data_IF_231133391225
#
_entry.id   IF_231133391225
#
_cell.length_a   1.000
_cell.length_b   1.000
_cell.length_c   1.000
_cell.angle_alpha   90.00
_cell.angle_beta   90.00
_cell.angle_gamma   90.00
#
_symmetry.space_group_name_H-M   'P 1'
#
loop_
_entity.id
_entity.type
_entity.pdbx_description
1 polymer ?
#
# COMPACT_ATOMS: atom_id res chain seq x y z
N UNK A 1 -69.36 -38.45 34.11
CA UNK A 1 -67.80 -38.99 33.92
C UNK A 1 -67.19 -37.83 33.17
N UNK A 2 -66.41 -37.08 34.46
CA UNK A 2 -65.22 -36.27 33.43
C UNK A 2 -64.16 -35.95 34.87
N UNK A 3 -62.99 -36.77 34.44
CA UNK A 3 -62.33 -36.78 35.64
C UNK A 3 -61.51 -35.89 35.02
N UNK A 4 -61.09 -34.04 36.16
CA UNK A 4 -60.40 -32.79 35.52
C UNK A 4 -58.65 -33.26 36.05
N UNK A 5 -57.98 -34.13 35.02
CA UNK A 5 -56.44 -34.06 35.46
C UNK A 5 -55.98 -32.72 36.03
N UNK A 6 -55.25 -32.49 37.00
CA UNK A 6 -54.26 -31.17 37.16
C UNK A 6 -53.17 -32.39 36.07
N UNK A 7 -53.10 -30.36 35.57
CA UNK A 7 -51.62 -30.16 34.75
C UNK A 7 -50.96 -29.06 35.83
N UNK A 8 -49.55 -29.73 36.51
CA UNK A 8 -48.52 -28.71 37.33
C UNK A 8 -48.24 -28.11 35.73
N UNK A 9 -47.43 -27.06 35.61
CA UNK A 9 -46.89 -25.99 34.43
C UNK A 9 -45.65 -26.86 34.88
N UNK A 10 -45.04 -27.42 33.21
CA UNK A 10 -43.88 -27.65 33.76
C UNK A 10 -42.74 -26.23 33.36
N UNK A 11 -41.77 -26.54 34.47
CA UNK A 11 -40.88 -25.46 34.66
C UNK A 11 -39.38 -25.62 33.12
N UNK A 12 -39.55 -24.61 32.83
CA UNK A 12 -38.51 -24.81 31.41
C UNK A 12 -36.95 -24.32 32.26
N UNK A 13 -36.18 -25.71 32.01
CA UNK A 13 -35.00 -25.26 32.19
C UNK A 13 -34.52 -24.80 30.96
N UNK A 14 -34.02 -23.50 30.90
CA UNK A 14 -33.27 -22.64 29.64
C UNK A 14 -31.90 -23.42 29.88
N UNK A 15 -31.58 -24.54 29.38
CA UNK A 15 -30.16 -24.51 29.16
C UNK A 15 -29.17 -23.69 28.35
N UNK A 16 -28.76 -22.56 29.15
CA UNK A 16 -27.66 -21.93 28.35
C UNK A 16 -26.84 -22.53 27.41
N UNK A 17 -26.70 -22.93 26.42
CA UNK A 17 -26.29 -23.04 25.53
C UNK A 17 -25.08 -22.09 25.60
N UNK A 18 -23.53 -22.39 26.13
CA UNK A 18 -22.51 -21.53 26.30
C UNK A 18 -22.40 -20.99 24.54
N UNK A 19 -21.95 -19.42 24.50
CA UNK A 19 -21.12 -19.73 23.14
C UNK A 19 -20.21 -20.37 22.90
N UNK A 20 -19.75 -20.69 22.06
CA UNK A 20 -18.79 -21.78 21.66
C UNK A 20 -17.70 -20.90 21.91
N UNK A 21 -17.04 -21.03 22.33
CA UNK A 21 -15.47 -20.60 22.78
C UNK A 21 -14.90 -20.60 21.62
N UNK A 22 -14.03 -19.81 21.07
CA UNK A 22 -13.12 -19.67 20.31
C UNK A 22 -12.09 -20.56 20.41
N UNK A 23 -11.77 -21.14 19.98
CA UNK A 23 -10.86 -22.31 19.84
C UNK A 23 -9.72 -21.17 19.93
N UNK A 24 -8.80 -21.14 20.92
CA UNK A 24 -7.27 -20.49 21.17
C UNK A 24 -6.35 -21.42 20.51
N UNK A 25 -6.50 -22.85 20.58
CA UNK A 25 -5.32 -23.14 19.51
C UNK A 25 -5.02 -23.03 18.49
N UNK A 26 -3.14 -23.52 18.80
CA UNK A 26 -2.72 -22.88 17.29
C UNK A 26 -3.69 -23.63 15.76
N UNK A 27 -3.53 -22.59 15.12
CA UNK A 27 -4.14 -23.60 13.38
C UNK A 27 -3.28 -24.58 13.19
N UNK A 28 -4.37 -25.13 12.49
CA UNK A 28 -3.95 -26.69 11.56
C UNK A 28 -2.98 -25.98 10.56
N UNK A 29 -2.04 -26.36 9.91
CA UNK A 29 -0.99 -26.01 8.79
C UNK A 29 -2.07 -26.11 7.98
N UNK A 30 -1.53 -25.06 6.76
CA UNK A 30 -1.98 -24.82 5.19
C UNK A 30 -1.69 -26.43 4.59
N UNK A 31 -2.87 -27.31 3.97
CA UNK A 31 -2.60 -28.29 2.97
C UNK A 31 -2.00 -27.79 1.41
N UNK A 32 -0.89 -28.87 1.04
CA UNK A 32 -0.45 -28.01 -0.19
C UNK A 32 -1.27 -27.62 -0.55
N UNK A 33 -2.43 -28.78 -1.54
CA UNK A 33 -3.33 -28.66 -2.31
C UNK A 33 -4.51 -28.09 -1.70
N UNK A 34 -5.64 -27.91 -2.94
CA UNK A 34 -6.83 -27.13 -2.31
C UNK A 34 -8.11 -28.05 -3.57
N UNK A 35 -7.82 -28.92 -4.05
CA UNK A 35 -8.51 -29.97 -4.92
C UNK A 35 -9.44 -30.49 -3.77
N UNK A 36 -10.81 -31.00 -4.79
CA UNK A 36 -11.36 -31.51 -4.54
C UNK A 36 -12.77 -30.75 -3.54
N UNK A 37 -12.47 -29.68 -2.86
CA UNK A 37 -13.71 -28.51 -2.23
C UNK A 37 -14.57 -28.63 -2.86
N UNK A 38 -16.19 -28.51 -1.85
CA UNK A 38 -16.19 -28.09 -3.06
C UNK A 38 -16.97 -26.13 -2.76
N UNK A 39 -17.23 -25.41 -4.02
CA UNK A 39 -17.26 -23.94 -4.21
C UNK A 39 -17.51 -23.25 -2.90
N UNK A 40 -17.38 -22.22 -1.91
CA UNK A 40 -17.76 -21.72 -0.77
C UNK A 40 -17.51 -22.41 0.68
N UNK A 41 -16.82 -23.72 0.66
CA UNK A 41 -15.96 -24.12 1.60
C UNK A 41 -14.76 -23.51 1.51
N UNK A 42 -14.25 -22.73 2.61
CA UNK A 42 -13.33 -22.04 3.54
C UNK A 42 -13.12 -22.69 4.86
N UNK A 43 -12.00 -22.42 5.00
CA UNK A 43 -10.64 -22.76 6.14
C UNK A 43 -9.57 -22.06 6.15
N UNK A 44 -9.57 -21.93 7.88
CA UNK A 44 -8.36 -20.77 8.31
C UNK A 44 -7.19 -21.65 8.84
N UNK A 45 -6.19 -21.48 8.01
CA UNK A 45 -4.95 -22.64 8.24
C UNK A 45 -3.77 -21.60 8.64
N UNK A 46 -2.96 -21.63 9.09
CA UNK A 46 -0.67 -21.39 9.32
C UNK A 46 -0.13 -21.73 8.36
N UNK A 47 0.51 -20.51 7.70
CA UNK A 47 2.00 -21.11 6.79
C UNK A 47 2.67 -20.90 8.05
N UNK A 48 3.74 -21.49 7.97
CA UNK A 48 4.60 -21.33 8.86
C UNK A 48 6.16 -20.62 8.31
N UNK A 49 6.78 -20.50 9.02
CA UNK A 49 8.26 -20.11 8.56
C UNK A 49 8.88 -21.00 7.28
N UNK A 50 9.58 -20.56 5.81
CA UNK A 50 10.00 -21.80 5.04
C UNK A 50 8.69 -22.17 4.15
N UNK A 51 7.13 -22.71 4.57
CA UNK A 51 6.57 -23.04 3.96
C UNK A 51 5.86 -22.62 2.12
N UNK A 52 6.69 -21.22 2.50
CA UNK A 52 6.38 -20.74 0.98
C UNK A 52 7.51 -20.50 0.15
N UNK A 53 8.25 -21.44 0.53
CA UNK A 53 9.70 -21.34 -0.18
C UNK A 53 9.61 -21.61 -1.75
N UNK A 54 9.07 -22.92 -1.65
CA UNK A 54 8.84 -23.77 -3.05
C UNK A 54 7.38 -23.96 -3.27
N UNK A 55 7.59 -24.07 -4.73
CA UNK A 55 5.94 -24.83 -5.23
C UNK A 55 5.57 -23.84 -6.54
N UNK A 56 4.93 -24.44 -7.00
CA UNK A 56 4.36 -23.63 -8.40
C UNK A 56 3.03 -23.34 -7.86
N UNK A 57 2.54 -22.48 -8.63
CA UNK A 57 1.10 -21.57 -8.37
C UNK A 57 1.04 -20.95 -9.82
N UNK A 58 -0.51 -21.02 -10.00
CA UNK A 58 -1.41 -21.28 -11.57
C UNK A 58 -2.55 -19.68 -10.91
N UNK A 59 -1.92 -18.66 -11.55
CA UNK A 59 -3.33 -17.59 -11.41
C UNK A 59 -2.67 -16.51 -10.53
N UNK A 60 -3.67 -15.70 -10.18
CA UNK A 60 -3.71 -14.11 -9.62
C UNK A 60 -4.43 -13.76 -8.88
N UNK A 61 -4.81 -13.88 -7.90
CA UNK A 61 -6.04 -13.84 -6.95
C UNK A 61 -6.83 -14.37 -6.88
N UNK A 62 -7.44 -15.26 -7.89
CA UNK A 62 -7.90 -16.89 -8.02
C UNK A 62 -6.78 -17.80 -8.35
N UNK A 63 -6.33 -18.53 -7.85
CA UNK A 63 -5.38 -19.66 -7.78
C UNK A 63 -6.30 -20.96 -8.46
N UNK A 64 -5.39 -21.95 -8.80
CA UNK A 64 -5.74 -22.93 -9.50
C UNK A 64 -6.01 -23.87 -8.19
N UNK A 65 -7.14 -25.26 -8.20
CA UNK A 65 -6.87 -25.54 -6.63
C UNK A 65 -6.08 -26.31 -6.16
N UNK A 66 -4.80 -26.68 -7.02
CA UNK A 66 -3.46 -27.89 -7.54
C UNK A 66 -2.53 -26.74 -6.85
N UNK A 67 -2.69 -25.48 -6.76
CA UNK A 67 -1.58 -24.35 -6.51
C UNK A 67 -1.24 -24.60 -5.06
N UNK A 68 0.21 -24.62 -4.43
CA UNK A 68 0.51 -24.35 -3.39
C UNK A 68 -0.24 -23.42 -2.92
N UNK A 69 -0.65 -23.18 -1.73
CA UNK A 69 -1.58 -22.47 -0.98
C UNK A 69 -0.62 -21.24 -0.16
N UNK A 70 0.82 -21.91 0.31
CA UNK A 70 1.05 -20.69 1.27
C UNK A 70 2.29 -20.53 0.29
N UNK A 71 2.63 -20.84 -0.90
CA UNK A 71 3.39 -20.19 -1.99
C UNK A 71 2.45 -19.07 -2.50
N UNK A 72 1.28 -19.40 -2.98
CA UNK A 72 -0.15 -18.68 -3.18
C UNK A 72 -0.05 -17.50 -2.15
N UNK A 73 -0.20 -17.52 -0.92
CA UNK A 73 -0.45 -16.73 0.23
C UNK A 73 0.88 -15.67 -0.06
N UNK A 74 1.97 -16.41 0.19
CA UNK A 74 3.36 -15.28 -0.31
C UNK A 74 3.00 -14.33 -1.34
N UNK A 75 2.45 -14.73 -2.61
CA UNK A 75 2.60 -14.43 -3.93
C UNK A 75 1.18 -13.31 -3.67
N UNK A 76 0.26 -13.25 -2.82
CA UNK A 76 -0.79 -12.48 -2.65
C UNK A 76 -0.68 -11.33 -1.92
N UNK A 77 0.80 -11.52 -0.68
CA UNK A 77 1.05 -10.48 0.25
C UNK A 77 0.56 -10.93 1.24
N UNK A 78 -0.09 -11.94 1.86
CA UNK A 78 -0.62 -12.17 2.75
C UNK A 78 0.30 -12.87 3.62
N UNK A 79 1.18 -12.94 3.87
CA UNK A 79 2.79 -14.01 4.76
C UNK A 79 3.61 -12.88 4.87
N UNK A 80 4.08 -12.88 6.32
CA UNK A 80 5.67 -11.98 6.39
C UNK A 80 6.79 -12.97 5.99
N UNK A 81 8.06 -12.97 6.43
CA UNK A 81 9.11 -13.61 6.23
C UNK A 81 8.66 -14.43 7.44
N UNK A 82 8.29 -14.73 8.16
CA UNK A 82 8.19 -15.56 9.60
C UNK A 82 7.05 -16.51 9.47
N UNK A 83 6.12 -16.33 8.24
CA UNK A 83 4.93 -17.00 7.93
C UNK A 83 3.53 -16.07 8.10
N UNK A 84 2.38 -16.90 8.56
CA UNK A 84 0.78 -16.16 8.97
C UNK A 84 0.04 -16.51 9.01
N UNK A 85 -1.15 -16.48 8.96
CA UNK A 85 -2.29 -17.50 8.72
C UNK A 85 -3.45 -16.25 8.29
N UNK A 86 -4.16 -17.88 7.13
CA UNK A 86 -4.78 -16.68 6.15
C UNK A 86 -5.80 -17.91 6.13
N UNK A 87 -7.24 -17.13 5.14
CA UNK A 87 -8.50 -18.17 4.56
C UNK A 87 -8.39 -18.11 3.46
N UNK A 88 -8.11 -19.90 3.13
CA UNK A 88 -8.40 -20.43 2.03
C UNK A 88 -9.90 -20.08 1.78
N UNK A 89 -10.55 -20.05 0.59
CA UNK A 89 -11.97 -20.45 0.09
C UNK A 89 -11.73 -21.23 -1.43
N UNK A 90 -12.50 -22.33 -1.19
CA UNK A 90 -12.71 -22.62 -2.55
C UNK A 90 -13.45 -21.95 -3.59
N UNK A 91 -13.49 -22.30 -4.81
CA UNK A 91 -13.99 -21.23 -5.87
C UNK A 91 -14.31 -22.20 -6.70
N UNK A 92 -15.63 -21.87 -8.16
CA UNK A 92 -15.56 -22.93 -9.18
C UNK A 92 -14.50 -22.35 -10.07
N UNK A 93 -14.14 -23.51 -11.00
CA UNK A 93 -12.42 -22.95 -12.07
C UNK A 93 -13.39 -22.02 -13.05
N UNK A 94 -12.03 -21.57 -13.55
CA UNK A 94 -12.04 -20.44 -14.48
C UNK A 94 -11.62 -20.93 -15.82
N UNK A 95 -12.17 -20.36 -16.92
CA UNK A 95 -11.59 -20.93 -18.16
C UNK A 95 -9.77 -20.37 -18.80
N UNK A 96 -9.65 -19.19 -17.58
CA UNK A 96 -8.38 -19.11 -17.97
C UNK A 96 -7.35 -18.22 -16.60
N UNK A 97 -6.27 -18.62 -16.10
CA UNK A 97 -5.53 -17.91 -14.71
C UNK A 97 -4.74 -16.74 -15.64
N UNK A 98 -4.70 -15.82 -15.04
CA UNK A 98 -3.29 -14.84 -15.57
C UNK A 98 -2.19 -15.27 -14.04
N UNK A 99 -0.82 -15.24 -15.07
CA UNK A 99 0.14 -15.30 -14.43
C UNK A 99 0.18 -13.80 -13.76
N UNK A 100 1.80 -13.38 -12.92
CA UNK A 100 1.90 -12.24 -12.55
C UNK A 100 3.19 -12.73 -11.36
N UNK A 101 4.22 -11.99 -11.17
CA UNK A 101 4.94 -11.31 -10.41
C UNK A 101 4.58 -10.79 -9.39
N UNK A 102 4.60 -11.04 -7.82
CA UNK A 102 3.96 -10.47 -7.23
C UNK A 102 4.59 -11.21 -5.66
N UNK A 103 5.14 -9.81 -4.92
CA UNK A 103 5.92 -10.28 -3.38
C UNK A 103 7.08 -11.45 -3.19
N UNK A 104 8.03 -10.92 -4.47
CA UNK A 104 8.79 -11.65 -4.78
C UNK A 104 8.58 -13.20 -5.41
N UNK A 105 7.45 -14.07 -5.38
CA UNK A 105 6.95 -15.28 -5.99
C UNK A 105 6.32 -14.38 -7.33
N UNK A 106 6.50 -15.56 -8.54
CA UNK A 106 6.33 -16.14 -10.05
C UNK A 106 5.25 -16.67 -10.06
N UNK A 107 3.71 -16.23 -10.06
CA UNK A 107 2.53 -17.27 -10.55
C UNK A 107 2.71 -17.62 -11.98
N UNK A 108 2.52 -18.67 -12.77
CA UNK A 108 2.29 -18.81 -14.37
C UNK A 108 0.69 -18.63 -14.69
N UNK A 109 0.96 -18.69 -15.54
CA UNK A 109 -0.50 -18.63 -16.60
C UNK A 109 -1.03 -20.09 -16.69
N UNK A 110 -2.44 -20.37 -16.46
CA UNK A 110 -3.27 -21.02 -16.97
C UNK A 110 -4.32 -21.34 -17.78
N UNK A 111 -4.69 -22.68 -18.59
CA UNK A 111 -5.93 -22.37 -19.31
C UNK A 111 -7.26 -22.98 -18.32
N UNK A 112 -8.49 -23.72 -18.85
CA UNK A 112 -9.22 -23.99 -18.41
C UNK A 112 -9.00 -24.50 -17.01
N UNK A 113 -9.40 -24.63 -15.77
CA UNK A 113 -9.03 -25.66 -14.73
C UNK A 113 -10.76 -25.69 -13.91
N UNK A 114 -10.89 -27.15 -13.50
CA UNK A 114 -12.21 -26.74 -13.27
C UNK A 114 -12.76 -26.62 -11.48
N UNK A 115 -11.53 -26.21 -10.85
CA UNK A 115 -11.88 -25.61 -9.30
C UNK A 115 -10.65 -24.56 -9.28
N UNK A 116 -11.28 -23.75 -8.07
CA UNK A 116 -10.23 -22.62 -7.58
C UNK A 116 -9.88 -22.58 -6.13
N UNK A 117 -9.20 -21.84 -6.11
CA UNK A 117 -9.62 -21.20 -4.35
C UNK A 117 -8.91 -19.48 -4.64
N UNK A 118 -9.68 -18.56 -3.62
CA UNK A 118 -9.15 -17.48 -3.55
C UNK A 118 -8.68 -17.27 -1.77
N UNK A 119 -7.86 -16.25 -2.04
CA UNK A 119 -6.91 -16.09 -0.58
C UNK A 119 -7.46 -15.18 0.33
N UNK A 120 -7.56 -14.76 1.47
CA UNK A 120 -8.00 -13.57 2.02
C UNK A 120 -6.90 -13.77 3.75
N UNK A 121 -6.21 -12.71 4.44
CA UNK A 121 -6.22 -12.92 5.94
C UNK A 121 -6.81 -13.52 6.80
N UNK A 122 -6.58 -14.37 7.82
CA UNK A 122 -7.03 -14.17 9.18
C UNK A 122 -7.42 -13.38 9.57
N UNK A 123 -8.51 -13.05 10.46
CA UNK A 123 -8.67 -12.05 11.26
C UNK A 123 -7.59 -11.99 12.26
N UNK A 124 -6.92 -10.63 12.51
CA UNK A 124 -5.62 -10.88 13.51
C UNK A 124 -6.17 -11.16 14.61
N UNK A 125 -5.58 -12.45 15.04
CA UNK A 125 -5.69 -12.89 16.68
C UNK A 125 -4.68 -12.61 17.26
N UNK A 126 -4.04 -11.25 17.04
CA UNK A 126 -2.67 -10.98 17.81
C UNK A 126 -2.79 -9.21 17.90
N UNK A 127 -2.30 -8.58 19.49
CA UNK A 127 -2.69 -7.52 19.60
C UNK A 127 -1.93 -6.30 18.55
N UNK A 128 -0.42 -7.11 18.09
CA UNK A 128 0.31 -6.48 16.86
C UNK A 128 0.01 -5.93 15.82
N UNK A 129 -0.68 -5.32 15.36
CA UNK A 129 -1.11 -4.83 13.94
C UNK A 129 0.27 -5.36 12.93
N UNK A 130 -0.13 -5.85 11.81
CA UNK A 130 0.92 -6.35 10.56
C UNK A 130 0.71 -5.22 9.83
N UNK A 131 2.03 -5.19 8.76
CA UNK A 131 2.00 -4.35 8.27
C UNK A 131 1.08 -4.20 7.20
N UNK A 132 0.71 -3.10 6.58
CA UNK A 132 -0.58 -3.14 5.51
C UNK A 132 -0.54 -4.03 4.31
N UNK A 133 -1.12 -4.54 3.64
CA UNK A 133 -0.97 -4.94 1.82
C UNK A 133 -0.85 -3.38 1.33
N UNK A 134 -0.28 -3.76 0.08
CA UNK A 134 0.07 -2.75 -0.83
C UNK A 134 -1.32 -2.35 -1.07
N UNK A 135 -2.07 -2.59 -1.29
CA UNK A 135 -3.73 -2.41 -1.83
C UNK A 135 -4.74 -2.75 -1.01
N UNK A 136 -5.89 -2.88 -1.21
CA UNK A 136 -7.19 -3.66 -0.43
C UNK A 136 -8.19 -4.45 -1.79
N UNK A 137 -7.56 -4.59 -2.84
CA UNK A 137 -8.15 -4.95 -3.74
C UNK A 137 -8.87 -7.00 -3.14
N UNK A 138 -7.77 -7.22 -2.38
CA UNK A 138 -8.14 -8.72 -2.24
C UNK A 138 -9.21 -8.27 -1.17
N UNK A 139 -9.87 -7.74 -0.46
CA UNK A 139 -10.25 -7.36 0.96
C UNK A 139 -11.86 -6.89 0.31
N UNK A 140 -12.28 -7.09 -0.93
CA UNK A 140 -13.81 -6.53 -1.68
C UNK A 140 -14.74 -7.50 -0.34
N UNK A 141 -15.76 -6.91 -0.49
CA UNK A 141 -16.83 -7.93 0.46
C UNK A 141 -16.39 -8.55 1.48
N UNK A 142 -15.19 -7.89 2.25
CA UNK A 142 -14.99 -8.38 3.51
C UNK A 142 -15.65 -7.45 4.73
N UNK A 143 -16.36 -7.92 5.83
CA UNK A 143 -17.38 -7.09 6.65
C UNK A 143 -16.17 -6.13 7.58
N UNK A 144 -15.25 -7.48 7.82
CA UNK A 144 -14.39 -6.62 9.06
C UNK A 144 -13.54 -5.85 8.79
N UNK A 145 -13.63 -4.96 9.24
CA UNK A 145 -12.14 -3.80 9.21
C UNK A 145 -10.94 -4.31 9.07
N UNK A 146 -9.83 -4.15 8.34
CA UNK A 146 -8.22 -4.25 8.43
C UNK A 146 -7.83 -3.22 9.32
N UNK A 147 -7.27 -3.68 10.93
CA UNK A 147 -5.90 -2.94 11.29
C UNK A 147 -5.02 -3.17 11.10
N UNK A 148 -3.86 -2.14 10.54
CA UNK A 148 -2.44 -2.29 10.38
C UNK A 148 -1.74 -1.31 9.98
N UNK A 149 -0.35 -1.74 9.96
CA UNK A 149 0.94 -0.63 10.18
C UNK A 149 1.20 -0.10 8.75
N UNK A 150 1.49 1.04 8.76
CA UNK A 150 2.09 1.43 7.55
C UNK A 150 3.35 2.02 7.65
N UNK A 151 4.10 1.39 7.41
CA UNK A 151 5.50 2.55 8.09
C UNK A 151 5.70 3.37 6.77
N UNK A 152 6.27 4.24 7.43
CA UNK A 152 7.18 5.89 6.46
C UNK A 152 7.29 5.38 5.40
N UNK A 153 8.06 4.53 4.85
CA UNK A 153 7.98 4.26 3.48
C UNK A 153 7.40 4.48 2.43
N UNK A 154 6.23 3.31 2.85
CA UNK A 154 5.04 2.66 1.86
C UNK A 154 4.04 4.01 2.32
N UNK A 155 4.02 4.82 3.10
CA UNK A 155 3.19 6.42 3.23
C UNK A 155 3.78 7.36 2.09
N UNK A 156 5.27 7.06 1.53
CA UNK A 156 5.57 7.69 0.57
C UNK A 156 4.95 7.91 -0.48
N UNK A 157 4.72 6.57 -0.95
CA UNK A 157 4.98 5.49 -2.46
C UNK A 157 3.20 5.44 -2.54
N UNK A 158 3.14 4.91 -3.94
CA UNK A 158 2.46 4.44 -4.76
C UNK A 158 0.99 5.55 -5.58
N UNK A 159 0.18 4.92 -5.96
CA UNK A 159 -0.92 5.82 -6.33
C UNK A 159 -2.01 5.89 -5.76
N UNK A 160 -2.94 7.18 -5.42
CA UNK A 160 -4.04 7.14 -4.97
C UNK A 160 -5.15 7.55 -5.57
N UNK A 161 -6.27 7.11 -6.00
CA UNK A 161 -7.34 7.83 -6.43
C UNK A 161 -9.04 7.58 -5.85
N UNK A 162 -9.35 8.99 -5.91
CA UNK A 162 -10.09 9.19 -5.42
C UNK A 162 -9.79 10.17 -3.70
N UNK A 163 -10.98 10.51 -3.01
CA UNK A 163 -10.78 11.09 -1.77
C UNK A 163 -11.77 10.52 -0.74
N UNK A 164 -11.49 10.32 0.63
CA UNK A 164 -12.10 10.14 1.87
C UNK A 164 -12.70 8.28 1.36
N UNK A 165 -12.94 7.92 0.15
CA UNK A 165 -13.57 6.66 -0.23
C UNK A 165 -12.38 6.31 -1.72
N UNK A 166 -11.24 5.86 -1.42
CA UNK A 166 -9.99 5.76 -2.38
C UNK A 166 -10.57 4.05 -3.59
N UNK A 167 -10.01 4.11 -4.45
CA UNK A 167 -10.26 2.78 -5.32
C UNK A 167 -9.54 2.02 -4.75
N UNK A 168 -9.86 0.44 -4.51
CA UNK A 168 -9.15 -0.52 -3.75
C UNK A 168 -7.55 -1.40 -4.32
N UNK A 169 -7.34 -0.51 -5.45
CA UNK A 169 -5.73 -0.59 -5.96
C UNK A 169 -5.19 0.50 -5.72
N UNK A 170 -5.39 1.70 -5.12
CA UNK A 170 -5.33 2.66 -4.23
C UNK A 170 -3.62 2.14 -3.12
N UNK A 171 -2.57 2.90 -3.26
CA UNK A 171 -1.50 2.55 -2.14
C UNK A 171 -2.17 2.72 -0.75
N UNK A 172 -2.31 2.11 -0.06
CA UNK A 172 -2.94 1.75 1.50
C UNK A 172 -2.18 3.30 2.00
N UNK A 173 -1.07 3.05 2.28
CA UNK A 173 -0.29 4.39 2.89
C UNK A 173 -0.40 4.78 2.57
N UNK A 174 -0.06 5.52 1.39
CA UNK A 174 0.36 6.79 0.77
C UNK A 174 -1.52 7.45 0.56
N UNK A 175 -2.29 6.61 0.69
CA UNK A 175 -3.83 7.17 0.75
C UNK A 175 -4.08 7.31 2.17
N UNK A 176 -3.43 6.71 3.18
CA UNK A 176 -3.49 6.93 4.76
C UNK A 176 -2.97 8.27 5.15
N UNK A 177 -1.91 8.96 4.62
CA UNK A 177 -1.20 10.49 4.09
C UNK A 177 -2.12 11.14 3.58
N UNK A 178 -2.56 10.92 2.88
CA UNK A 178 -3.89 11.98 1.69
C UNK A 178 -4.63 12.09 2.57
N UNK A 179 -5.28 10.67 3.26
CA UNK A 179 -6.64 11.07 4.10
C UNK A 179 -6.13 11.87 5.20
N UNK A 180 -5.27 11.92 5.90
CA UNK A 180 -4.44 12.49 6.91
C UNK A 180 -5.33 11.45 8.59
N UNK A 181 -5.13 10.25 7.90
CA UNK A 181 -5.08 9.04 9.08
C UNK A 181 -3.79 9.00 9.97
N UNK A 182 -2.76 8.89 9.02
CA UNK A 182 -1.25 8.88 9.78
C UNK A 182 -0.38 9.89 9.14
N UNK A 183 0.67 10.13 9.66
CA UNK A 183 1.96 11.42 9.05
C UNK A 183 2.81 10.68 8.41
N UNK A 184 3.42 11.53 7.11
CA UNK A 184 4.00 10.67 6.34
C UNK A 184 5.27 9.78 7.20
N UNK A 185 5.55 9.82 8.36
CA UNK A 185 6.62 9.32 8.94
C UNK A 185 5.82 7.78 9.36
N UNK A 186 4.37 7.31 8.90
CA UNK A 186 4.11 6.23 9.04
C UNK A 186 2.98 6.11 10.50
N UNK A 187 2.37 4.72 10.33
CA UNK A 187 1.76 5.09 11.82
C UNK A 187 0.13 3.47 11.43
N UNK A 188 -0.15 3.36 12.57
CA UNK A 188 -1.61 2.41 12.61
C UNK A 188 -2.73 2.91 11.61
N UNK A 189 -3.59 2.22 11.43
CA UNK A 189 -4.60 2.48 10.18
C UNK A 189 -5.84 1.45 10.79
N UNK A 190 -7.23 1.91 10.22
CA UNK A 190 -7.83 1.04 10.36
C UNK A 190 -8.77 1.45 9.05
N UNK A 191 -8.72 0.32 8.23
CA UNK A 191 -9.77 0.12 6.90
C UNK A 191 -10.67 -0.64 6.97
N UNK A 192 -12.04 -0.13 5.50
CA UNK A 192 -13.06 -0.97 5.93
C UNK A 192 -12.84 -0.98 4.39
N UNK A 193 -13.55 -1.95 3.79
CA UNK A 193 -14.32 -2.48 2.38
C UNK A 193 -15.67 -1.79 2.01
N UNK A 194 -15.28 -0.87 1.15
CA UNK A 194 -16.86 -0.48 0.66
C UNK A 194 -16.87 -0.94 -1.22
N UNK A 195 -18.40 -1.25 -1.54
CA UNK A 195 -18.71 -1.23 -2.90
C UNK A 195 -17.66 -0.22 -3.72
N UNK A 196 -17.57 -0.69 -4.87
CA UNK A 196 -17.57 0.42 -6.43
C UNK A 196 -18.00 1.49 -6.13
N UNK A 197 -17.76 2.51 -6.68
CA UNK A 197 -18.76 3.47 -7.29
C UNK A 197 -17.96 3.96 -8.93
N UNK A 198 -18.77 4.75 -9.76
CA UNK A 198 -19.09 4.78 -10.62
C UNK A 198 -17.93 6.22 -11.20
N UNK A 199 -17.61 6.99 -9.98
CA UNK A 199 -16.26 8.03 -10.44
C UNK A 199 -15.51 8.42 -8.93
N UNK A 200 -14.19 8.56 -8.84
CA UNK A 200 -13.94 8.75 -8.01
C UNK A 200 -12.96 10.32 -7.84
N UNK A 201 -13.42 11.22 -6.93
CA UNK A 201 -12.53 12.37 -7.01
C UNK A 201 -11.42 12.05 -6.51
N UNK A 202 -10.45 12.99 -7.45
CA UNK A 202 -9.15 13.26 -6.65
C UNK A 202 -9.12 14.40 -6.00
N UNK A 203 -7.83 14.49 -5.43
CA UNK A 203 -7.77 16.21 -4.18
C UNK A 203 -6.08 16.18 -3.93
N UNK A 204 -5.93 17.60 -3.75
CA UNK A 204 -4.56 17.31 -2.74
C UNK A 204 -4.80 17.36 -1.63
N UNK A 205 -4.34 16.84 -0.32
CA UNK A 205 -4.67 16.61 0.38
C UNK A 205 -3.53 16.29 1.23
N UNK A 206 -3.34 17.34 2.80
CA UNK A 206 -1.92 16.63 3.37
C UNK A 206 -0.68 15.97 2.72
N UNK A 207 -0.43 16.95 1.51
CA UNK A 207 0.87 16.96 1.08
C UNK A 207 0.49 16.12 -0.68
N UNK A 208 -0.14 15.20 -0.37
CA UNK A 208 -0.44 14.02 -1.25
C UNK A 208 -1.32 13.95 -2.41
N UNK A 209 -1.12 14.45 -3.68
CA UNK A 209 -2.00 14.22 -4.58
C UNK A 209 -2.51 13.02 -4.85
N UNK A 210 -4.11 12.76 -5.06
CA UNK A 210 -5.05 11.86 -5.40
C UNK A 210 -5.55 11.96 -7.09
N UNK A 211 -5.70 11.13 -7.54
CA UNK A 211 -5.57 11.80 -9.25
C UNK A 211 -7.73 10.90 -9.03
N UNK A 212 -8.51 11.71 -9.69
CA UNK A 212 -9.49 11.52 -10.77
C UNK A 212 -9.51 10.04 -11.40
N UNK A 213 -10.82 9.26 -11.10
CA UNK A 213 -10.44 7.77 -11.54
C UNK A 213 -12.41 7.36 -12.24
N UNK A 214 -12.42 7.07 -13.21
CA UNK A 214 -13.98 6.62 -13.57
C UNK A 214 -14.43 5.50 -12.54
N UNK A 215 -15.07 4.89 -13.09
CA UNK A 215 -15.83 3.82 -12.59
C UNK A 215 -14.89 2.62 -12.31
N UNK A 216 -14.91 1.70 -11.15
CA UNK A 216 -14.17 0.98 -10.03
C UNK A 216 -14.82 0.22 -9.29
N UNK A 217 -14.35 -1.61 -9.74
CA UNK A 217 -15.66 -1.90 -8.65
C UNK A 217 -15.28 -2.10 -7.35
N UNK A 218 -14.26 -1.82 -6.76
CA UNK A 218 -14.41 -1.75 -5.06
C UNK A 218 -13.60 -0.77 -4.54
N UNK A 219 -13.98 -0.50 -3.44
CA UNK A 219 -13.00 1.12 -2.49
C UNK A 219 -12.51 0.35 -1.31
N UNK A 220 -12.12 1.03 -0.53
CA UNK A 220 -12.09 1.28 0.78
C UNK A 220 -12.06 2.74 1.50
N UNK A 221 -12.21 3.23 2.92
CA UNK A 221 -12.03 4.17 3.47
C UNK A 221 -11.18 4.03 4.92
N UNK A 222 -10.63 4.71 5.28
CA UNK A 222 -10.38 5.03 6.45
C UNK A 222 -10.89 5.22 8.27
N UNK A 223 -11.12 4.38 8.82
CA UNK A 223 -12.14 4.70 9.71
C UNK A 223 -11.14 5.66 11.08
N UNK A 224 -12.10 6.45 11.99
CA UNK A 224 -11.66 7.14 13.05
C UNK A 224 -10.81 8.54 11.81
N UNK A 225 -10.61 9.23 10.98
CA UNK A 225 -10.56 9.84 10.37
C UNK A 225 -12.11 10.74 9.84
N UNK A 226 -12.01 12.02 10.87
CA UNK A 226 -13.40 12.90 10.51
C UNK A 226 -13.19 13.40 8.82
N UNK A 227 -14.36 12.84 8.54
CA UNK A 227 -14.89 13.34 7.02
C UNK A 227 -15.01 15.03 6.64
N UNK A 228 -13.90 15.08 6.71
CA UNK A 228 -13.84 16.93 6.11
C UNK A 228 -14.74 16.86 4.57
N UNK A 229 -16.15 16.58 4.66
CA UNK A 229 -17.18 17.02 3.78
C UNK A 229 -17.76 18.10 3.50
N UNK A 230 -16.81 18.88 3.02
CA UNK A 230 -17.87 19.82 1.96
C UNK A 230 -16.68 20.42 0.79
N UNK A 231 -17.63 19.92 -0.69
CA UNK A 231 -17.47 19.97 -2.06
C UNK A 231 -17.56 22.09 -1.73
N UNK A 232 -16.76 22.82 -1.93
CA UNK A 232 -17.00 23.46 -2.77
C UNK A 232 -15.50 24.36 -3.28
N UNK A 233 -15.04 24.96 -4.85
CA UNK A 233 -13.99 25.49 -5.13
C UNK A 233 -13.65 26.70 -4.89
N UNK A 234 -12.19 27.10 -5.35
CA UNK A 234 -11.35 28.15 -5.34
C UNK A 234 -12.01 29.01 -3.05
N UNK A 235 -10.18 28.89 -3.33
CA UNK A 235 -9.47 29.88 -2.44
C UNK A 235 -10.10 30.18 -1.00
N UNK A 236 -9.55 29.89 -0.08
CA UNK A 236 -8.76 30.99 1.26
C UNK A 236 -7.76 30.37 1.64
N UNK A 237 -6.56 30.91 1.87
CA UNK A 237 -5.32 30.85 2.35
C UNK A 237 -5.31 30.20 3.92
N UNK A 238 -4.96 28.65 4.44
CA UNK A 238 -4.02 29.00 5.79
C UNK A 238 -2.84 28.04 5.34
N UNK A 239 -1.82 28.48 6.40
CA UNK A 239 -0.54 28.15 6.23
C UNK A 239 0.08 26.82 6.35
N UNK A 240 0.19 25.99 5.29
CA UNK A 240 0.98 24.68 5.67
C UNK A 240 2.84 24.93 5.81
N UNK A 241 2.96 25.41 6.68
CA UNK A 241 4.33 25.11 6.50
C UNK A 241 5.40 23.73 7.49
N UNK A 242 5.35 23.10 6.60
CA UNK A 242 6.44 22.10 7.24
C UNK A 242 6.03 21.13 6.59
N UNK A 243 6.61 20.17 5.95
CA UNK A 243 7.04 18.35 6.25
C UNK A 243 8.86 18.58 6.01
N UNK A 244 9.34 19.58 4.17
CA UNK A 244 10.36 19.35 3.76
C UNK A 244 11.27 20.48 4.86
N UNK A 245 10.65 21.61 5.01
CA UNK A 245 11.91 22.66 6.55
C UNK A 245 12.03 22.37 7.69
N UNK A 246 11.02 21.55 8.54
CA UNK A 246 11.07 20.57 9.89
C UNK A 246 12.32 19.23 9.46
N UNK A 247 12.21 18.73 8.32
CA UNK A 247 13.15 17.37 8.14
C UNK A 247 14.49 17.91 8.14
N UNK A 248 14.60 19.01 6.96
CA UNK A 248 15.98 19.62 6.26
C UNK A 248 16.46 20.19 8.05
N UNK A 249 15.61 21.14 8.88
CA UNK A 249 16.13 21.47 10.01
C UNK A 249 16.73 20.26 10.78
N UNK A 250 16.05 19.16 11.31
CA UNK A 250 16.26 18.11 12.12
C UNK A 250 17.34 17.35 11.92
N UNK A 251 17.44 16.84 10.56
CA UNK A 251 18.07 15.64 9.75
C UNK A 251 19.34 16.44 8.60
N UNK A 252 19.43 17.39 8.83
CA UNK A 252 20.26 18.30 7.68
C UNK A 252 19.76 17.43 5.54
N UNK A 253 18.91 16.54 5.97
CA UNK A 253 18.74 16.32 4.43
C UNK A 253 17.13 15.50 4.47
N UNK A 254 16.72 15.52 3.22
CA UNK A 254 15.04 15.02 2.83
C UNK A 254 15.44 14.37 1.02
N UNK A 255 14.36 13.35 1.64
CA UNK A 255 14.17 12.50 0.00
C UNK A 255 13.05 13.35 -0.66
N UNK A 256 13.37 13.87 -1.81
CA UNK A 256 12.34 14.63 -2.95
C UNK A 256 11.98 12.84 -4.07
N UNK A 257 10.82 12.29 -3.66
CA UNK A 257 10.48 11.28 -4.46
C UNK A 257 9.45 12.17 -5.51
N UNK A 258 10.67 12.16 -6.71
CA UNK A 258 9.99 13.25 -7.74
C UNK A 258 10.27 12.11 -9.21
N UNK A 259 8.70 11.90 -9.40
CA UNK A 259 8.97 11.08 -10.60
C UNK A 259 9.37 11.73 -11.97
N UNK A 260 10.35 11.03 -12.62
CA UNK A 260 10.60 11.78 -13.97
C UNK A 260 9.67 10.63 -15.30
N UNK A 261 10.07 11.14 -16.09
CA UNK A 261 9.37 10.10 -17.32
C UNK A 261 10.49 9.29 -18.02
N UNK A 262 10.12 8.17 -18.41
CA UNK A 262 11.21 6.87 -18.46
C UNK A 262 12.54 7.39 -19.07
N UNK A 263 13.35 7.19 -18.62
CA UNK A 263 14.81 7.73 -19.08
C UNK A 263 15.00 9.06 -19.52
N UNK A 264 14.22 10.01 -19.00
CA UNK A 264 13.95 11.86 -18.90
C UNK A 264 14.55 12.03 -17.76
N UNK A 265 15.15 13.41 -17.34
CA UNK A 265 15.30 14.32 -17.19
C UNK A 265 13.81 15.20 -16.25
N UNK A 266 13.13 15.36 -17.72
CA UNK A 266 11.86 16.44 -17.63
C UNK A 266 10.74 15.87 -16.29
N UNK A 267 9.87 16.83 -15.29
CA UNK A 267 9.96 16.90 -14.54
C UNK A 267 8.14 16.46 -14.66
N UNK A 268 7.76 15.58 -13.84
CA UNK A 268 6.54 15.55 -14.56
C UNK A 268 5.67 16.60 -13.83
N UNK A 269 4.53 16.90 -14.09
CA UNK A 269 3.57 18.12 -13.81
C UNK A 269 3.21 17.25 -12.13
N UNK A 270 3.34 16.07 -11.37
CA UNK A 270 3.43 15.84 -10.52
C UNK A 270 4.66 16.33 -9.34
N UNK A 271 5.22 16.83 -9.67
CA UNK A 271 6.85 17.30 -9.04
C UNK A 271 6.32 18.54 -8.55
N UNK A 272 5.12 19.35 -9.02
CA UNK A 272 5.06 20.81 -8.86
C UNK A 272 4.66 20.59 -6.92
N UNK A 273 4.46 19.87 -6.48
CA UNK A 273 3.95 19.97 -5.53
C UNK A 273 5.25 19.83 -4.17
N UNK A 274 5.60 18.99 -4.07
CA UNK A 274 7.10 18.58 -3.41
C UNK A 274 7.73 19.45 -3.77
N UNK A 275 8.11 20.41 -5.14
CA UNK A 275 9.12 21.30 -5.30
C UNK A 275 8.72 22.78 -4.61
N UNK A 276 7.12 22.98 -4.46
CA UNK A 276 6.75 23.87 -4.13
C UNK A 276 6.89 24.07 -2.77
N UNK A 277 6.82 22.59 -1.62
CA UNK A 277 7.32 22.88 -0.45
C UNK A 277 9.02 23.25 -0.16
N UNK A 278 9.41 22.31 -1.01
CA UNK A 278 11.42 23.01 -1.17
C UNK A 278 11.41 24.07 -1.31
N UNK A 279 10.76 25.01 -2.46
CA UNK A 279 10.60 26.44 -2.67
C UNK A 279 10.45 27.40 -1.48
N UNK A 280 9.03 26.61 -0.72
CA UNK A 280 8.38 27.34 0.22
C UNK A 280 9.65 27.21 1.74
N UNK A 281 10.46 26.43 2.22
CA UNK A 281 11.13 26.41 3.17
C UNK A 281 12.85 26.92 2.39
N UNK A 282 12.83 27.20 0.76
CA UNK A 282 14.56 28.03 0.64
C UNK A 282 13.55 29.26 1.13
N UNK A 283 12.24 29.61 1.03
CA UNK A 283 11.88 31.49 1.28
C UNK A 283 11.94 31.57 2.59
N UNK A 284 11.58 30.26 2.83
CA UNK A 284 11.11 31.14 4.45
C UNK A 284 12.58 31.36 5.34
N UNK A 285 13.51 30.53 4.57
CA UNK A 285 14.88 30.90 5.19
C UNK A 285 15.93 31.14 4.07
N UNK A 286 16.09 32.67 4.19
CA UNK A 286 17.36 33.00 3.00
C UNK A 286 18.60 32.78 2.82
N UNK A 287 19.01 32.51 4.35
CA UNK A 287 20.50 31.30 4.24
C UNK A 287 20.80 30.32 3.91
N UNK A 288 19.73 29.62 3.76
CA UNK A 288 19.36 28.09 3.64
C UNK A 288 20.22 28.08 2.22
N UNK A 289 21.04 27.17 2.26
CA UNK A 289 22.25 26.62 1.08
C UNK A 289 21.41 25.12 0.41
N UNK A 290 21.44 24.44 -0.02
CA UNK A 290 20.94 23.38 -0.56
C UNK A 290 22.40 22.42 -1.77
N UNK A 291 22.38 21.24 -1.83
CA UNK A 291 22.91 20.04 -2.59
C UNK A 291 21.67 19.88 -3.09
N UNK A 292 21.55 19.72 -4.54
CA UNK A 292 20.15 18.70 -4.95
C UNK A 292 21.41 17.49 -5.99
N UNK A 293 21.05 16.07 -4.77
CA UNK A 293 21.51 15.04 -5.58
C UNK A 293 20.74 14.04 -6.18
N UNK A 294 21.04 13.75 -7.42
CA UNK A 294 20.34 12.90 -8.04
C UNK A 294 21.13 11.17 -8.41
N UNK A 295 19.90 10.88 -8.13
CA UNK A 295 19.87 9.08 -8.02
C UNK A 295 19.52 8.17 -9.20
N UNK A 296 20.01 7.14 -9.55
CA UNK A 296 19.03 6.53 -10.47
C UNK A 296 18.90 5.01 -9.63
N UNK A 297 17.90 4.43 -10.82
CA UNK A 297 18.14 2.94 -10.09
C UNK A 297 19.38 2.17 -11.07
N UNK A 298 19.51 0.52 -10.51
CA UNK A 298 20.76 0.19 -11.52
C UNK A 298 20.27 -0.69 -12.65
N UNK A 299 19.12 0.05 -13.87
CA UNK A 299 18.48 -0.36 -15.03
C UNK A 299 19.69 0.51 -15.33
N UNK A 300 20.43 -0.16 -16.60
CA UNK A 300 20.96 0.41 -17.56
C UNK A 300 22.52 0.68 -17.01
N UNK A 301 23.45 1.15 -18.01
CA UNK A 301 24.94 0.99 -17.52
C UNK A 301 25.45 2.53 -16.52
N UNK A 302 26.03 2.52 -15.60
CA UNK A 302 26.80 3.57 -14.82
C UNK A 302 27.22 4.90 -15.68
N UNK A 303 27.49 5.12 -16.95
CA UNK A 303 28.17 5.72 -18.04
C UNK A 303 26.75 6.38 -18.38
N UNK A 304 25.36 5.76 -18.58
CA UNK A 304 24.14 6.49 -18.41
C UNK A 304 23.75 6.79 -17.90
N UNK A 305 23.82 6.28 -16.59
CA UNK A 305 23.06 6.95 -14.83
C UNK A 305 23.96 7.77 -14.79
N UNK A 306 24.53 7.98 -14.57
CA UNK A 306 25.92 9.14 -13.96
C UNK A 306 25.22 10.49 -14.21
N UNK A 307 25.28 10.27 -15.82
CA UNK A 307 24.54 11.73 -16.30
C UNK A 307 23.34 12.12 -16.65
N UNK A 308 22.38 11.04 -16.51
CA UNK A 308 20.81 11.30 -16.06
C UNK A 308 21.02 11.62 -14.67
N UNK A 309 21.31 11.22 -13.51
CA UNK A 309 20.87 11.70 -12.35
C UNK A 309 21.64 13.13 -11.84
N UNK A 310 22.55 13.77 -12.70
CA UNK A 310 23.01 15.04 -12.54
C UNK A 310 22.18 15.75 -13.58
N UNK A 311 21.44 15.64 -14.48
CA UNK A 311 20.50 16.41 -15.47
C UNK A 311 19.23 16.58 -15.02
N UNK A 312 18.47 15.34 -13.96
CA UNK A 312 17.62 15.47 -12.70
C UNK A 312 17.48 16.28 -11.50
N UNK A 313 18.93 16.70 -11.11
CA UNK A 313 19.02 17.47 -10.38
C UNK A 313 19.03 18.68 -10.54
N UNK A 314 19.61 18.94 -11.90
CA UNK A 314 19.93 20.64 -12.88
C UNK A 314 17.94 20.84 -13.03
N UNK A 315 16.99 19.62 -12.96
CA UNK A 315 16.24 20.06 -13.70
C UNK A 315 14.94 20.60 -12.09
N UNK A 316 15.07 20.31 -11.62
CA UNK A 316 15.07 20.41 -10.04
C UNK A 316 15.65 21.65 -9.80
N UNK A 317 16.83 22.26 -10.01
CA UNK A 317 17.91 23.59 -9.65
C UNK A 317 16.86 24.48 -10.68
N UNK A 318 16.80 23.72 -11.94
CA UNK A 318 16.15 24.69 -12.70
C UNK A 318 14.65 25.72 -12.22
N UNK A 319 14.36 24.95 -12.21
CA UNK A 319 12.35 24.72 -11.78
C UNK A 319 12.46 25.16 -10.24
N UNK A 320 13.62 25.17 -9.16
CA UNK A 320 13.37 26.18 -8.35
C UNK A 320 13.84 28.07 -8.74
N UNK A 321 14.94 28.10 -9.80
CA UNK A 321 15.10 29.32 -10.03
C UNK A 321 13.72 29.91 -10.79
N UNK A 322 13.70 29.24 -11.81
CA UNK A 322 12.49 29.77 -12.02
C UNK A 322 11.29 30.16 -11.33
N UNK A 323 11.21 29.33 -10.31
CA UNK A 323 10.24 30.14 -9.17
C UNK A 323 10.87 31.02 -8.12
N UNK A 324 12.47 31.95 -8.21
CA UNK A 324 12.71 32.95 -7.97
C UNK A 324 13.87 32.45 -6.58
N UNK A 325 14.41 31.66 -6.84
CA UNK A 325 15.03 30.91 -5.95
C UNK A 325 16.80 31.37 -6.74
N UNK A 326 17.79 31.95 -6.08
CA UNK A 326 19.01 32.53 -6.40
C UNK A 326 19.69 30.77 -6.70
N UNK A 327 20.30 31.04 -7.90
CA UNK A 327 20.82 29.62 -8.08
C UNK A 327 22.06 29.58 -7.48
N UNK A 328 22.55 30.49 -6.93
CA UNK A 328 24.31 30.12 -5.97
C UNK A 328 23.52 29.11 -4.73
N UNK A 329 22.47 29.41 -4.38
CA UNK A 329 21.42 29.02 -3.16
C UNK A 329 21.42 27.34 -3.02
N UNK A 330 22.10 26.85 -4.74
CA UNK A 330 21.74 25.48 -5.48
C UNK A 330 22.73 24.54 -5.73
N UNK A 331 23.49 23.74 -5.07
CA UNK A 331 24.45 22.77 -5.73
C UNK A 331 23.66 22.16 -6.48
N UNK A 332 24.54 21.01 -6.97
CA UNK A 332 23.81 20.03 -8.07
C UNK A 332 24.68 18.83 -8.01
N UNK A 333 24.62 17.66 -7.63
CA UNK A 333 25.71 16.24 -7.95
C UNK A 333 24.75 15.21 -8.67
N UNK A 334 25.50 13.91 -8.98
CA UNK A 334 24.58 13.11 -9.42
C UNK A 334 25.44 11.77 -9.18
N UNK A 335 24.50 10.81 -8.70
CA UNK A 335 25.37 9.76 -7.92
C UNK A 335 25.07 8.78 -9.29
N UNK A 336 24.70 8.86 -9.76
CA UNK A 336 23.91 7.68 -10.51
C UNK A 336 23.25 6.52 -9.58
N UNK A 337 23.46 4.93 -9.37
CA UNK A 337 23.21 3.65 -9.05
C UNK A 337 23.67 3.77 -7.88
N UNK A 338 25.43 4.67 -7.69
CA UNK A 338 25.58 4.24 -6.47
C UNK A 338 25.34 4.78 -5.20
N UNK A 339 24.12 4.73 -5.01
CA UNK A 339 23.55 5.42 -3.65
C UNK A 339 22.39 4.71 -3.50
N UNK A 340 22.14 3.39 -3.38
CA UNK A 340 20.83 2.94 -3.38
C UNK A 340 20.77 3.06 -2.11
N UNK A 341 18.74 3.47 -1.91
CA UNK A 341 18.21 3.16 -0.48
C UNK A 341 17.25 1.93 0.03
N UNK A 342 17.61 1.17 -1.32
CA UNK A 342 16.55 0.08 -1.52
C UNK A 342 16.66 -0.77 -2.49
N UNK A 343 16.69 -2.25 -2.68
CA UNK A 343 17.20 -3.39 -3.43
C UNK A 343 16.63 -3.08 -4.64
N UNK A 344 17.74 -2.88 -5.61
CA UNK A 344 17.64 -2.54 -7.19
C UNK A 344 16.97 -3.66 -8.21
N UNK A 345 16.78 -5.24 -7.08
CA UNK A 345 16.68 -6.29 -7.89
C UNK A 345 14.70 -6.20 -8.12
N UNK A 346 14.06 -5.07 -6.77
CA UNK A 346 12.80 -4.74 -6.97
C UNK A 346 12.05 -4.08 -7.74
N UNK A 347 11.04 -3.88 -8.37
CA UNK A 347 10.69 -2.54 -8.80
C UNK A 347 10.23 -1.47 -8.07
N UNK A 348 9.74 -2.15 -7.12
CA UNK A 348 9.77 -1.19 -5.70
C UNK A 348 10.95 -0.68 -5.12
N UNK A 349 11.59 -1.08 -4.87
CA UNK A 349 13.33 -0.68 -4.48
C UNK A 349 14.40 0.11 -5.32
N UNK A 350 13.52 -0.12 -7.07
CA UNK A 350 14.40 0.71 -8.29
C UNK A 350 13.71 2.02 -8.24
N UNK A 351 12.35 2.22 -7.55
CA UNK A 351 11.22 3.36 -7.82
C UNK A 351 11.75 4.42 -6.49
N UNK A 352 12.46 3.78 -5.58
CA UNK A 352 12.68 4.51 -4.60
C UNK A 352 14.18 4.85 -5.15
N UNK A 353 15.42 4.40 -5.58
CA UNK A 353 16.56 4.45 -5.98
C UNK A 353 16.09 5.70 -6.77
N UNK A 354 15.37 5.71 -7.78
CA UNK A 354 14.99 6.73 -8.35
C UNK A 354 14.64 8.24 -8.39
N UNK A 355 15.59 9.21 -7.35
CA UNK A 355 15.08 9.99 -6.57
C UNK A 355 16.07 11.09 -6.58
N UNK A 356 15.49 12.82 -6.33
CA UNK A 356 16.75 13.50 -6.18
C UNK A 356 16.77 14.18 -4.59
N UNK A 357 17.41 13.59 -3.67
CA UNK A 357 17.92 14.25 -2.49
C UNK A 357 18.09 15.55 -1.96
N UNK A 358 17.97 16.43 -1.22
CA UNK A 358 17.91 17.85 -0.98
C UNK A 358 19.00 18.05 0.88
N UNK A 359 20.52 18.52 0.04
CA UNK A 359 21.12 18.41 1.25
C UNK A 359 21.37 19.81 2.08
N UNK A 360 21.31 19.77 2.97
CA UNK A 360 22.00 21.60 3.57
C UNK A 360 22.90 21.78 3.48
N UNK A 361 23.72 22.44 2.61
CA UNK A 361 25.05 22.87 3.13
C UNK A 361 25.85 23.62 4.10
N UNK A 362 26.96 22.87 4.11
CA UNK A 362 27.96 22.56 5.19
C UNK A 362 27.19 21.77 7.02
N UNK A 363 26.28 20.93 6.67
CA UNK A 363 26.19 19.80 7.65
C UNK A 363 27.40 18.42 7.62
#
# INVERSE_FOLDING_TARGET
MSVAVRLLPALAVFAWMSPATAQDGPLPNCPDDFTGRRPGQSMTCACRAGSAAEGQVWGTDTYTADSRICVAARHAGLLTANGGEVVVTATRGAASYRGSTRNGVTSDEYEAYDSSFTLRPAAARTATPQPCPENFALYRGVAEPLRCLCPGEAAAIGSVWGVEIYTDDSGICRAAVHAGAIPVTGGVVTLRSLPGRDAYRGALRNGVRSSDFDAWPGSFRFEGVAANVAANPASAAVPVQAPVAQTLAARGQVQLYITFRTNSAELDASAAGVLGELRAALQADPALRLTLVGHTDSTGTAALNRPLSLRRAESVRAWLAAQGIAAGRLAVEGKGPDQPLADNATEAGRALNRRVSAIRAGS
#
